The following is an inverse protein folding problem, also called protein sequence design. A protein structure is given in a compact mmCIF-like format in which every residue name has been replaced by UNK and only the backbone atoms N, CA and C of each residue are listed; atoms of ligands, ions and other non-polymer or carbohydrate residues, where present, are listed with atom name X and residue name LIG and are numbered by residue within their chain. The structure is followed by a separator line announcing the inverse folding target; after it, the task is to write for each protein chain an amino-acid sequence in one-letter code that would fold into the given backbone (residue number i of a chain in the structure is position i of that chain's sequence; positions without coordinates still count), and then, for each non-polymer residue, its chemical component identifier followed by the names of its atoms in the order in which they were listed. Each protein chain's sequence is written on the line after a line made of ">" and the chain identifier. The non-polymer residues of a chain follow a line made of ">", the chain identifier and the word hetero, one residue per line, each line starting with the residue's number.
data_IF_666215072532
#
_entry.id   IF_666215072532
#
_cell.length_a   1.000
_cell.length_b   1.000
_cell.length_c   1.000
_cell.angle_alpha   90.00
_cell.angle_beta   90.00
_cell.angle_gamma   90.00
#
_symmetry.space_group_name_H-M   'P 1'
#
loop_
_entity.id
_entity.type
_entity.pdbx_description
1 polymer ?
#
# COMPACT_ATOMS: atom_id res chain seq x y z
N UNK A 1 -15.94 -24.52 20.65
CA UNK A 1 -15.03 -23.67 19.68
C UNK A 1 -16.19 -22.65 19.81
N UNK A 2 -16.29 -21.39 20.53
CA UNK A 2 -16.41 -20.21 19.88
C UNK A 2 -15.85 -19.74 18.78
N UNK A 3 -17.74 -19.22 18.42
CA UNK A 3 -17.90 -18.64 17.41
C UNK A 3 -17.22 -17.34 17.15
N UNK A 4 -16.43 -17.24 16.62
CA UNK A 4 -15.64 -15.66 16.63
C UNK A 4 -16.89 -14.88 16.47
N UNK A 5 -17.78 -13.73 16.93
CA UNK A 5 -18.92 -13.10 16.74
C UNK A 5 -18.36 -11.71 16.40
N UNK A 6 -17.23 -11.55 16.13
CA UNK A 6 -16.94 -10.52 15.23
C UNK A 6 -17.14 -10.30 13.81
N UNK A 7 -17.64 -8.92 12.81
CA UNK A 7 -17.52 -9.43 11.55
C UNK A 7 -16.20 -9.61 10.98
N UNK A 8 -15.97 -9.99 9.64
CA UNK A 8 -14.76 -9.48 8.66
C UNK A 8 -14.39 -8.39 8.35
N UNK A 9 -13.36 -7.63 8.45
CA UNK A 9 -13.24 -6.32 8.09
C UNK A 9 -12.04 -5.95 7.52
N UNK A 10 -12.09 -5.62 6.45
CA UNK A 10 -10.99 -5.23 5.32
C UNK A 10 -11.12 -3.52 5.67
N UNK A 11 -9.67 -2.86 6.48
CA UNK A 11 -9.39 -1.96 6.16
C UNK A 11 -8.27 -1.31 5.12
N UNK A 12 -9.08 -0.41 4.53
CA UNK A 12 -8.37 0.44 3.74
C UNK A 12 -7.51 1.61 3.88
N UNK A 13 -6.57 1.74 3.86
CA UNK A 13 -5.68 2.84 3.87
C UNK A 13 -4.50 2.60 2.55
N UNK A 14 -4.18 4.39 2.01
CA UNK A 14 -2.94 4.97 1.17
C UNK A 14 -2.01 4.38 1.70
N UNK A 15 -1.87 4.79 3.23
CA UNK A 15 -0.49 4.75 4.26
C UNK A 15 -0.39 3.50 5.55
N UNK A 16 0.89 2.78 5.54
CA UNK A 16 0.78 1.91 7.05
C UNK A 16 2.58 2.34 7.31
N UNK A 17 2.15 2.81 8.25
CA UNK A 17 3.79 2.55 9.14
C UNK A 17 4.10 2.07 10.08
N UNK A 18 4.55 0.72 9.68
CA UNK A 18 4.77 -0.27 10.20
C UNK A 18 6.40 -0.47 10.95
N UNK A 19 7.58 -0.41 9.62
CA UNK A 19 8.47 -0.28 10.05
C UNK A 19 9.50 0.77 9.62
N UNK A 20 10.78 1.06 9.39
CA UNK A 20 11.19 1.96 8.71
C UNK A 20 11.73 1.14 6.97
N UNK A 21 11.92 0.30 6.89
CA UNK A 21 12.53 -0.75 6.31
C UNK A 21 10.91 -0.78 5.06
N UNK A 22 9.69 -0.33 5.29
CA UNK A 22 8.59 -0.09 4.84
C UNK A 22 8.07 1.22 4.51
N UNK A 23 8.70 1.52 3.41
CA UNK A 23 8.47 3.09 3.15
C UNK A 23 7.46 3.67 2.50
N UNK A 24 6.07 3.11 3.43
CA UNK A 24 4.89 2.97 2.70
C UNK A 24 4.13 3.83 3.55
N UNK A 25 4.38 5.11 4.46
CA UNK A 25 3.84 5.96 5.07
C UNK A 25 4.44 7.12 4.80
N UNK A 26 3.57 8.38 5.16
CA UNK A 26 4.58 9.82 5.01
C UNK A 26 3.90 10.28 6.61
N UNK A 27 2.99 9.96 7.53
CA UNK A 27 2.76 10.43 8.46
C UNK A 27 1.72 10.17 9.87
N UNK A 28 0.83 10.71 10.65
CA UNK A 28 -0.02 10.23 11.55
C UNK A 28 -1.02 9.55 10.85
N UNK A 29 -1.55 9.47 9.67
CA UNK A 29 -2.02 8.40 8.94
C UNK A 29 -1.80 7.15 9.05
N UNK A 30 -0.63 7.19 8.20
CA UNK A 30 0.16 5.89 8.18
C UNK A 30 0.37 5.47 9.90
N UNK A 31 1.05 5.77 10.43
CA UNK A 31 1.09 5.49 11.93
C UNK A 31 0.29 4.91 12.51
N UNK A 32 -1.44 5.73 12.21
CA UNK A 32 -2.19 5.20 13.16
C UNK A 32 -3.03 3.93 12.30
N UNK A 33 -2.80 3.90 11.11
CA UNK A 33 -2.70 2.75 10.25
C UNK A 33 -1.83 1.05 10.85
N UNK A 34 -0.52 1.27 10.89
CA UNK A 34 0.16 0.43 11.16
C UNK A 34 -0.38 0.00 12.85
N UNK A 35 -0.49 1.48 13.69
CA UNK A 35 -0.88 0.79 14.60
C UNK A 35 -2.28 0.05 15.48
N UNK A 36 -2.88 0.38 14.28
CA UNK A 36 -4.16 -0.43 14.06
C UNK A 36 -4.65 -2.08 13.48
N UNK A 37 -3.52 -2.24 12.91
CA UNK A 37 -3.32 -3.43 12.45
C UNK A 37 -2.81 -4.15 12.72
N UNK A 38 -1.25 -3.69 13.86
CA UNK A 38 -0.64 -4.60 14.95
C UNK A 38 -1.31 -5.15 15.91
N UNK A 39 -2.23 -3.62 16.42
CA UNK A 39 -3.41 -4.35 17.71
C UNK A 39 -4.44 -4.90 17.24
N UNK A 40 -4.92 -5.11 16.23
CA UNK A 40 -5.47 -6.05 15.40
C UNK A 40 -5.11 -7.20 15.59
N UNK A 41 -4.24 -7.62 15.54
CA UNK A 41 -2.89 -8.72 15.46
C UNK A 41 -3.11 -9.35 16.23
N UNK A 42 -2.83 -8.58 17.76
CA UNK A 42 -2.45 -8.83 18.81
C UNK A 42 -4.18 -9.03 19.67
N UNK A 43 -4.59 -8.77 19.39
CA UNK A 43 -6.06 -9.33 20.19
C UNK A 43 -6.99 -10.53 19.05
N UNK A 44 -6.33 -10.65 18.09
CA UNK A 44 -7.00 -11.81 17.06
C UNK A 44 -8.07 -11.16 16.34
N UNK A 45 -8.41 -10.50 16.39
CA UNK A 45 -9.20 -9.87 15.76
C UNK A 45 -9.44 -10.20 14.09
N UNK A 46 -10.90 -10.64 13.40
CA UNK A 46 -10.78 -11.03 12.06
C UNK A 46 -10.22 -9.66 10.87
N UNK A 47 -9.34 -9.19 10.76
CA UNK A 47 -9.27 -7.83 10.27
C UNK A 47 -7.97 -8.37 9.17
N UNK A 48 -8.43 -7.76 8.00
CA UNK A 48 -7.38 -8.10 6.67
C UNK A 48 -7.30 -6.27 6.87
N UNK A 49 -5.92 -6.24 6.10
CA UNK A 49 -5.44 -4.51 5.67
C UNK A 49 -4.97 -4.97 4.15
N UNK A 50 -5.40 -3.46 3.40
CA UNK A 50 -5.30 -3.46 2.10
C UNK A 50 -4.68 -1.72 1.43
N UNK A 51 -3.77 -1.77 0.91
CA UNK A 51 -3.05 -0.71 0.67
C UNK A 51 -2.43 -1.02 -0.46
N UNK A 52 -1.34 0.08 -0.93
CA UNK A 52 -0.55 0.63 -1.88
C UNK A 52 0.71 0.03 -1.59
N UNK A 53 1.44 -0.83 -2.82
CA UNK A 53 3.05 -0.52 -2.51
C UNK A 53 3.20 0.05 -3.82
N UNK A 54 3.92 1.13 -2.63
CA UNK A 54 4.70 2.28 -2.88
C UNK A 54 6.08 2.15 -3.61
N UNK A 55 6.09 2.25 -5.32
CA UNK A 55 7.48 1.82 -5.80
C UNK A 55 9.08 2.92 -4.70
N UNK A 56 8.74 4.09 -4.65
CA UNK A 56 9.42 5.24 -3.81
C UNK A 56 8.97 5.95 -2.29
N UNK A 57 8.20 5.06 -2.24
CA UNK A 57 7.39 5.88 -0.61
C UNK A 57 6.99 7.31 -1.01
N UNK A 58 6.74 7.70 0.43
CA UNK A 58 6.64 9.60 0.06
C UNK A 58 8.62 9.97 -0.36
N UNK A 59 9.15 10.50 0.61
CA UNK A 59 10.59 11.02 -0.03
C UNK A 59 11.57 10.50 1.40
N UNK A 60 12.95 10.62 1.05
CA UNK A 60 13.83 10.69 2.02
C UNK A 60 14.37 12.31 1.85
N UNK A 61 14.49 13.16 2.60
CA UNK A 61 14.86 14.42 3.54
C UNK A 61 16.04 14.46 3.30
N UNK A 62 17.26 14.98 2.45
CA UNK A 62 18.42 15.23 2.70
C UNK A 62 18.59 17.04 2.78
N UNK A 63 19.94 17.32 3.58
CA UNK A 63 20.04 19.00 3.83
C UNK A 63 21.43 19.05 2.75
N UNK A 64 21.48 19.83 2.10
CA UNK A 64 22.77 20.10 1.19
C UNK A 64 23.66 20.95 2.04
N UNK A 65 24.75 21.03 0.98
CA UNK A 65 26.11 22.15 2.13
C UNK A 65 25.55 23.59 2.19
N UNK A 66 24.63 24.04 1.82
CA UNK A 66 24.01 25.32 2.47
C UNK A 66 22.98 25.54 3.51
N UNK A 67 22.90 24.14 4.22
CA UNK A 67 21.90 23.70 4.76
C UNK A 67 20.20 24.12 4.71
N UNK A 68 20.04 23.98 3.42
CA UNK A 68 18.70 23.76 2.53
C UNK A 68 18.55 22.27 2.22
N UNK A 69 16.87 22.17 3.22
CA UNK A 69 16.00 20.69 2.56
C UNK A 69 15.68 20.51 1.21
N UNK A 70 16.00 19.22 0.95
CA UNK A 70 15.38 18.97 -0.55
C UNK A 70 15.00 17.15 -0.65
N UNK A 71 14.33 16.70 -1.71
CA UNK A 71 13.49 15.36 -1.36
C UNK A 71 14.31 14.90 -2.11
N UNK A 72 14.91 13.28 -1.51
CA UNK A 72 15.25 12.54 -2.69
C UNK A 72 14.09 11.24 -2.91
N UNK A 73 13.73 10.61 -3.91
CA UNK A 73 13.54 9.71 -4.20
C UNK A 73 13.85 8.37 -4.63
N UNK A 74 13.84 7.27 -4.18
CA UNK A 74 14.50 5.58 -4.20
C UNK A 74 14.07 5.20 -4.84
N UNK A 75 14.20 3.78 -5.78
CA UNK A 75 13.37 2.72 -5.75
C UNK A 75 13.56 1.60 -4.24
N UNK A 76 12.66 1.51 -3.90
CA UNK A 76 12.45 0.15 -2.91
C UNK A 76 12.35 -0.89 -3.09
N UNK A 77 13.05 -1.54 -3.01
CA UNK A 77 13.23 -3.13 -2.52
C UNK A 77 12.50 -3.74 -1.48
N UNK A 78 11.83 -4.58 -1.37
CA UNK A 78 11.52 -4.91 -0.10
C UNK A 78 11.07 -6.50 -0.17
N UNK A 79 12.20 -7.13 1.16
CA UNK A 79 12.50 -8.02 0.88
C UNK A 79 11.51 -9.05 1.75
N UNK A 80 10.65 -8.63 2.79
CA UNK A 80 9.32 -8.86 3.27
C UNK A 80 8.24 -8.94 2.34
N UNK A 81 8.06 -9.18 0.69
CA UNK A 81 6.44 -9.24 0.80
C UNK A 81 6.47 -10.67 -0.23
N UNK A 82 5.58 -10.95 0.25
CA UNK A 82 5.12 -12.15 -0.88
C UNK A 82 4.16 -12.17 -1.93
N UNK A 83 4.83 -12.81 -3.12
CA UNK A 83 3.96 -12.63 -4.19
C UNK A 83 2.93 -13.68 -4.11
N UNK A 84 1.42 -13.36 -4.35
CA UNK A 84 0.29 -13.62 -4.07
C UNK A 84 0.02 -15.00 -5.36
N UNK A 85 0.73 -14.51 -6.34
CA UNK A 85 0.48 -14.86 -7.80
C UNK A 85 -1.33 -14.42 -7.83
N UNK A 86 -2.30 -13.57 -7.28
CA UNK A 86 -3.09 -12.64 -7.69
C UNK A 86 -2.78 -11.33 -8.42
N UNK A 87 -3.48 -11.30 -9.29
CA UNK A 87 -3.76 -10.38 -10.29
C UNK A 87 -4.81 -10.03 -10.68
N UNK A 88 -5.23 -8.50 -10.82
CA UNK A 88 -6.70 -7.65 -10.86
C UNK A 88 -6.52 -6.90 -11.83
N UNK A 89 -7.49 -6.68 -12.77
CA UNK A 89 -7.44 -5.15 -13.25
C UNK A 89 -8.04 -4.04 -12.79
N UNK A 90 -8.20 -3.07 -13.14
CA UNK A 90 -9.11 -1.86 -13.02
C UNK A 90 -8.96 -0.98 -14.29
N UNK A 91 -10.17 -0.23 -14.51
CA UNK A 91 -10.05 0.76 -15.23
C UNK A 91 -9.85 2.34 -15.50
N UNK A 92 -8.76 2.59 -15.74
CA UNK A 92 -8.48 4.12 -15.48
C UNK A 92 -8.22 4.50 -16.73
N UNK A 93 -8.88 5.79 -17.71
CA UNK A 93 -8.57 6.71 -18.33
C UNK A 93 -8.78 5.98 -19.45
N UNK A 94 -10.10 4.82 -19.43
CA UNK A 94 -10.31 4.10 -20.77
C UNK A 94 -9.01 3.18 -21.10
N UNK A 95 -8.45 2.77 -20.06
CA UNK A 95 -7.28 1.85 -20.04
C UNK A 95 -7.28 0.49 -19.19
N UNK A 96 -6.87 -0.31 -19.37
CA UNK A 96 -7.25 -1.50 -18.34
C UNK A 96 -5.81 -1.52 -17.56
N UNK A 97 -5.78 -1.30 -16.07
CA UNK A 97 -4.44 -1.28 -15.28
C UNK A 97 -4.55 -2.86 -15.06
N UNK A 98 -3.26 -3.43 -14.52
CA UNK A 98 -3.48 -4.60 -13.94
C UNK A 98 -2.42 -4.28 -12.41
N UNK A 99 -3.26 -4.92 -11.43
CA UNK A 99 -2.66 -4.46 -10.02
C UNK A 99 -1.95 -6.07 -9.49
N UNK A 100 -0.65 -6.30 -9.26
CA UNK A 100 -0.05 -7.60 -8.63
C UNK A 100 -0.38 -7.28 -6.94
N UNK A 101 -0.90 -8.50 -7.04
CA UNK A 101 -0.91 -8.00 -5.06
C UNK A 101 0.19 -8.72 -4.50
N UNK A 102 0.61 -8.07 -3.41
CA UNK A 102 1.65 -8.84 -2.54
C UNK A 102 0.64 -8.60 -1.48
N UNK A 103 1.54 -9.58 -0.33
CA UNK A 103 1.23 -10.02 0.95
C UNK A 103 2.63 -9.80 2.00
N UNK A 104 2.36 -9.00 2.98
CA UNK A 104 3.07 -9.01 4.52
C UNK A 104 2.30 -9.66 5.83
N UNK A 105 3.22 -9.91 6.42
CA UNK A 105 3.22 -10.24 7.55
C UNK A 105 4.30 -10.33 8.51
N UNK A 106 5.27 -9.57 8.36
CA UNK A 106 6.55 -9.53 9.27
C UNK A 106 6.90 -8.61 9.89
N UNK A 107 5.63 -7.55 10.27
CA UNK A 107 5.94 -6.91 11.36
C UNK A 107 4.82 -6.78 12.76
N UNK A 108 4.58 -8.00 12.65
CA UNK A 108 3.63 -8.13 13.48
C UNK A 108 1.60 -7.54 13.88
N UNK A 109 1.57 -7.58 12.71
CA UNK A 109 0.11 -6.95 11.86
C UNK A 109 -0.26 -8.08 11.37
N UNK A 110 -2.14 -7.58 11.55
CA UNK A 110 -2.77 -8.78 10.65
C UNK A 110 -2.35 -8.94 8.95
N UNK A 111 -2.75 -9.74 8.19
CA UNK A 111 -2.01 -9.83 6.80
C UNK A 111 -2.65 -8.48 6.02
N UNK A 112 -1.21 -8.17 5.37
CA UNK A 112 -1.15 -6.74 4.77
C UNK A 112 -1.45 -6.93 3.45
N UNK A 113 -2.15 -6.72 2.36
CA UNK A 113 -2.25 -6.96 1.13
C UNK A 113 -1.97 -5.39 0.30
N UNK A 114 -1.16 -5.49 -0.82
CA UNK A 114 -0.36 -4.11 -1.09
C UNK A 114 -0.56 -4.25 -3.14
N UNK A 115 -1.49 -3.75 -3.48
CA UNK A 115 -1.81 -3.29 -4.93
C UNK A 115 0.02 -2.59 -5.77
N UNK A 116 -0.02 -3.29 -6.38
CA UNK A 116 1.37 -2.57 -7.67
C UNK A 116 1.29 -2.56 -8.75
N UNK A 117 1.09 -1.13 -9.36
CA UNK A 117 1.04 -1.46 -11.18
C UNK A 117 2.69 -1.45 -11.38
N UNK A 118 3.51 -1.92 -10.93
CA UNK A 118 4.90 -1.44 -11.59
C UNK A 118 5.39 -3.08 -12.02
N UNK A 119 4.44 -3.60 -13.43
CA UNK A 119 4.85 -4.55 -14.14
C UNK A 119 4.50 -4.39 -15.67
N UNK A 120 5.25 -5.20 -16.67
CA UNK A 120 5.48 -5.18 -17.40
C UNK A 120 4.38 -5.13 -18.38
N UNK A 121 3.40 -5.85 -17.96
CA UNK A 121 1.97 -5.43 -18.76
C UNK A 121 1.07 -3.95 -18.72
N UNK A 122 1.57 -3.24 -18.00
CA UNK A 122 1.09 -1.81 -17.98
C UNK A 122 1.86 -0.84 -18.47
N UNK A 123 0.64 -0.33 -19.63
CA UNK A 123 1.12 1.37 -19.97
C UNK A 123 2.00 2.25 -19.01
N UNK A 124 1.10 2.64 -18.36
CA UNK A 124 1.50 3.38 -16.82
C UNK A 124 1.70 2.42 -15.94
N UNK A 125 2.85 2.11 -15.38
CA UNK A 125 3.49 1.74 -14.39
C UNK A 125 4.04 2.56 -12.99
N UNK A 126 3.64 4.00 -13.31
CA UNK A 126 4.02 4.70 -12.05
C UNK A 126 2.79 5.73 -11.42
N UNK A 127 1.93 4.86 -12.16
CA UNK A 127 0.20 4.99 -11.02
C UNK A 127 0.45 4.87 -9.11
N UNK A 128 1.58 3.75 -9.06
CA UNK A 128 1.99 3.02 -7.37
C UNK A 128 3.43 3.76 -7.50
N UNK A 129 3.82 4.55 -7.38
CA UNK A 129 5.22 5.08 -7.94
C UNK A 129 5.64 6.01 -7.02
N UNK A 130 4.84 6.74 -6.12
CA UNK A 130 4.81 7.42 -4.98
C UNK A 130 3.66 8.17 -4.11
N UNK A 131 3.68 7.50 -3.12
CA UNK A 131 2.79 8.27 -2.18
C UNK A 131 2.37 9.89 -2.38
N UNK A 132 1.64 10.25 -2.45
CA UNK A 132 1.15 11.85 -2.60
C UNK A 132 2.24 12.59 -3.28
N UNK A 133 3.01 11.89 -4.28
CA UNK A 133 4.10 12.55 -5.20
C UNK A 133 3.23 13.21 -6.48
N UNK A 134 1.87 12.90 -6.87
CA UNK A 134 1.20 13.63 -7.79
C UNK A 134 0.07 14.40 -7.41
N UNK A 135 -0.17 15.06 -8.14
CA UNK A 135 -1.35 15.84 -8.41
C UNK A 135 -2.56 15.97 -9.34
N UNK A 136 -3.78 16.04 -8.87
CA UNK A 136 -5.10 16.16 -10.07
C UNK A 136 -5.06 14.35 -10.08
N UNK A 137 -5.57 14.26 -11.00
CA UNK A 137 -6.09 13.21 -12.30
C UNK A 137 -4.79 12.06 -11.79
N UNK A 138 -3.92 11.93 -10.81
CA UNK A 138 -2.66 10.58 -10.52
C UNK A 138 -3.48 10.22 -9.53
N UNK A 139 -3.80 11.12 -8.97
CA UNK A 139 -4.53 11.11 -7.39
C UNK A 139 -5.92 9.70 -7.19
N UNK A 140 -6.89 10.58 -8.50
CA UNK A 140 -8.09 9.63 -8.53
C UNK A 140 -7.82 8.15 -8.92
N UNK A 141 -6.52 8.40 -9.95
CA UNK A 141 -6.18 7.09 -10.47
C UNK A 141 -5.77 5.62 -9.11
N UNK A 142 -4.80 6.53 -8.19
CA UNK A 142 -4.51 5.59 -7.05
C UNK A 142 -5.74 5.30 -6.36
N UNK A 143 -6.65 6.24 -6.19
CA UNK A 143 -7.38 6.47 -5.09
C UNK A 143 -8.76 4.85 -6.00
N UNK A 144 -8.59 5.00 -6.85
CA UNK A 144 -9.52 3.62 -8.25
C UNK A 144 -8.69 2.33 -7.27
N UNK A 145 -7.43 2.17 -7.73
CA UNK A 145 -6.19 1.36 -7.51
C UNK A 145 -6.74 0.90 -6.24
N UNK A 146 -6.70 1.09 -4.95
CA UNK A 146 -7.16 0.75 -3.96
C UNK A 146 -8.49 0.84 -3.72
N UNK A 147 -9.49 1.77 -3.83
CA UNK A 147 -10.70 1.41 -3.57
C UNK A 147 -11.38 -0.01 -4.79
N UNK A 148 -11.42 -0.08 -5.88
CA UNK A 148 -11.99 -0.86 -6.68
C UNK A 148 -11.06 -2.30 -6.83
N UNK A 149 -9.78 -1.70 -6.96
CA UNK A 149 -9.05 -2.58 -7.15
C UNK A 149 -8.61 -3.15 -6.15
N UNK A 150 -8.54 -2.94 -4.71
CA UNK A 150 -8.68 -3.42 -3.33
C UNK A 150 -9.78 -3.99 -2.98
N UNK A 151 -11.19 -3.42 -3.24
CA UNK A 151 -12.14 -4.52 -3.62
C UNK A 151 -12.45 -6.12 -4.94
N UNK A 152 -11.52 -5.95 -5.66
CA UNK A 152 -11.25 -7.09 -6.88
C UNK A 152 -10.31 -8.00 -6.24
N UNK A 153 -9.28 -7.36 -5.57
CA UNK A 153 -8.49 -8.37 -4.82
C UNK A 153 -8.58 -9.16 -3.73
N UNK A 154 -9.44 -8.66 -3.17
CA UNK A 154 -10.32 -9.49 -1.62
C UNK A 154 -11.58 -10.17 -2.29
N UNK A 155 -11.60 -10.22 -3.34
CA UNK A 155 -12.88 -11.60 -4.43
C UNK A 155 -12.26 -12.00 -4.66
N UNK A 156 -10.95 -12.35 -5.14
CA UNK A 156 -10.17 -13.32 -5.95
C UNK A 156 -9.93 -14.73 -5.85
#
# INVERSE_FOLDING_TARGET
>A
MTKNKHPRVAYFSMEYGLHQDLKLYAGGLGILAGDYIKGAKQYDFPIVAIGIKWKQGYTDQLIDEKGKPYDTYHNQEFDNLEDTGVKVSVEIRGEEIWCKVWKTEAYDNVPLYLLDTDIEENSDRWLTGQLYGWFGEERVAQEIILGVGGVRALRA
#
